data_IF_343512185579
#
_entry.id   IF_343512185579
#
_cell.length_a   1.000
_cell.length_b   1.000
_cell.length_c   1.000
_cell.angle_alpha   90.00
_cell.angle_beta   90.00
_cell.angle_gamma   90.00
#
_symmetry.space_group_name_H-M   'P 1'
#
loop_
_entity.id
_entity.type
_entity.pdbx_description
1 polymer ?
#
# COMPACT_ATOMS: atom_id res chain seq x y z
N UNK A 1 6.21 7.27 11.05
CA UNK A 1 5.93 8.15 12.53
C UNK A 1 4.59 8.54 12.30
N UNK A 2 4.30 8.10 12.97
CA UNK A 2 2.62 8.02 13.75
C UNK A 2 2.52 9.07 14.28
N UNK A 3 2.10 10.32 14.26
CA UNK A 3 2.03 12.00 14.71
C UNK A 3 1.27 11.45 15.86
N UNK A 4 1.91 12.07 17.43
CA UNK A 4 2.00 11.47 18.84
C UNK A 4 0.15 12.35 19.53
N UNK A 5 -0.36 13.11 18.37
CA UNK A 5 -1.83 12.91 18.49
C UNK A 5 -3.00 12.06 17.54
N UNK A 6 -2.61 11.07 16.92
CA UNK A 6 -2.88 9.53 16.38
C UNK A 6 -3.11 9.10 17.28
N UNK A 7 -2.01 8.90 18.17
CA UNK A 7 -2.08 8.14 19.38
C UNK A 7 -3.14 8.07 20.30
N UNK A 8 -2.76 9.56 20.86
CA UNK A 8 -4.32 10.00 21.68
C UNK A 8 -5.31 9.98 21.40
N UNK A 9 -5.70 9.68 20.09
CA UNK A 9 -7.18 10.14 19.69
C UNK A 9 -7.52 8.25 19.41
N UNK A 10 -6.54 7.54 19.67
CA UNK A 10 -7.37 6.10 19.45
C UNK A 10 -7.17 5.15 20.51
N UNK A 11 -6.47 5.88 21.80
CA UNK A 11 -6.42 5.26 22.89
C UNK A 11 -7.63 5.75 24.38
N UNK A 12 -8.33 6.90 23.52
CA UNK A 12 -9.31 7.68 24.15
C UNK A 12 -10.85 7.08 23.70
N UNK A 13 -12.17 7.56 24.04
CA UNK A 13 -13.03 7.35 23.77
C UNK A 13 -13.25 7.87 22.48
N UNK A 14 -12.66 7.34 21.16
CA UNK A 14 -12.98 8.35 19.40
C UNK A 14 -14.25 9.20 20.03
N UNK A 15 -14.75 9.83 20.23
CA UNK A 15 -15.64 10.86 19.77
C UNK A 15 -16.08 10.72 18.16
N UNK A 16 -17.63 10.75 18.27
CA UNK A 16 -17.67 10.65 16.71
C UNK A 16 -17.51 11.79 15.89
N UNK A 17 -16.97 13.32 16.21
CA UNK A 17 -17.03 14.77 16.30
C UNK A 17 -15.43 14.64 15.89
N UNK A 18 -14.47 13.46 16.25
CA UNK A 18 -13.06 13.91 15.85
C UNK A 18 -12.97 12.98 14.65
N UNK A 19 -14.08 12.01 14.41
CA UNK A 19 -13.91 11.04 13.05
C UNK A 19 -14.10 11.75 11.54
N UNK A 20 -15.48 12.44 11.91
CA UNK A 20 -15.49 13.83 10.88
C UNK A 20 -14.01 14.82 11.03
N UNK A 21 -13.33 15.41 11.47
CA UNK A 21 -11.96 16.22 11.47
C UNK A 21 -11.31 15.45 10.85
N UNK A 22 -11.01 13.98 11.30
CA UNK A 22 -9.70 12.93 10.40
C UNK A 22 -10.25 13.01 8.91
N UNK A 23 -11.27 12.80 8.44
CA UNK A 23 -11.97 12.77 6.84
C UNK A 23 -11.67 13.60 6.85
N UNK A 24 -11.80 15.07 6.87
CA UNK A 24 -11.55 15.97 6.48
C UNK A 24 -9.98 16.88 6.38
N UNK A 25 -9.42 16.09 6.83
CA UNK A 25 -8.07 16.45 6.40
C UNK A 25 -7.27 16.42 5.23
N UNK A 26 -6.52 17.33 4.89
CA UNK A 26 -5.96 17.26 4.02
C UNK A 26 -5.27 16.40 2.93
N UNK A 27 -4.43 15.50 3.94
CA UNK A 27 -3.24 14.22 3.47
C UNK A 27 -4.35 12.98 3.77
N UNK A 28 -5.40 13.16 4.49
CA UNK A 28 -6.56 11.85 4.30
C UNK A 28 -7.38 12.17 3.42
N UNK A 29 -7.87 12.90 2.65
CA UNK A 29 -8.58 13.26 2.27
C UNK A 29 -7.36 12.60 0.08
N UNK A 30 -6.09 13.30 0.27
CA UNK A 30 -5.27 13.26 -0.49
C UNK A 30 -5.41 11.08 -1.12
N UNK A 31 -5.15 10.99 0.43
CA UNK A 31 -4.96 8.94 0.10
C UNK A 31 -5.89 8.72 0.01
N UNK A 32 -7.27 8.94 0.21
CA UNK A 32 -8.47 8.39 -0.07
C UNK A 32 -8.74 8.53 -1.67
N UNK A 33 -8.48 10.07 -2.18
CA UNK A 33 -8.58 9.91 -3.48
C UNK A 33 -7.78 8.82 -4.45
N UNK A 34 -6.58 8.54 -4.02
CA UNK A 34 -5.60 8.19 -4.37
C UNK A 34 -5.82 6.90 -4.50
N UNK A 35 -7.05 6.28 -3.31
CA UNK A 35 -7.47 5.20 -3.05
C UNK A 35 -8.36 4.60 -3.91
N UNK A 36 -8.90 5.32 -4.29
CA UNK A 36 -10.32 5.43 -5.20
C UNK A 36 -10.01 5.37 -6.55
N UNK A 37 -8.94 6.00 -6.95
CA UNK A 37 -8.10 5.70 -8.15
C UNK A 37 -7.64 4.92 -8.48
N UNK A 38 -6.92 4.26 -7.60
CA UNK A 38 -6.20 2.63 -7.85
C UNK A 38 -6.97 1.99 -7.83
N UNK A 39 -8.19 1.82 -7.12
CA UNK A 39 -8.96 0.76 -7.63
C UNK A 39 -10.04 1.21 -8.75
N UNK A 40 -9.83 2.42 -9.30
CA UNK A 40 -10.90 1.93 -10.44
C UNK A 40 -9.61 1.16 -11.37
N UNK A 41 -8.21 1.92 -11.55
CA UNK A 41 -7.25 1.37 -12.29
C UNK A 41 -6.96 -0.16 -12.20
N UNK A 42 -7.46 -0.62 -10.90
CA UNK A 42 -7.26 -2.15 -10.79
C UNK A 42 -8.86 -2.62 -11.72
N UNK A 43 -9.88 -2.31 -11.11
CA UNK A 43 -10.81 -2.54 -11.98
C UNK A 43 -10.87 -2.54 -13.59
N UNK A 44 -9.99 -1.82 -14.05
CA UNK A 44 -9.96 -1.78 -15.66
C UNK A 44 -8.73 -3.18 -16.07
N UNK A 45 -7.88 -3.29 -15.08
CA UNK A 45 -6.87 -3.91 -15.35
C UNK A 45 -7.58 -5.57 -14.86
N UNK A 46 -8.73 -5.52 -14.51
CA UNK A 46 -9.66 -6.97 -14.12
C UNK A 46 -10.14 -6.82 -15.74
N UNK A 47 -10.79 -5.58 -16.08
CA UNK A 47 -11.85 -6.22 -17.77
C UNK A 47 -10.94 -6.11 -18.41
N UNK A 48 -9.84 -6.52 -18.49
CA UNK A 48 -8.60 -6.92 -19.29
C UNK A 48 -7.96 -8.16 -19.24
N UNK A 49 -7.27 -8.45 -18.09
CA UNK A 49 -6.79 -9.44 -17.83
C UNK A 49 -7.57 -10.49 -16.75
N UNK A 50 -7.26 -11.53 -16.78
CA UNK A 50 -7.61 -12.81 -15.84
C UNK A 50 -7.13 -12.62 -14.31
N UNK A 51 -7.74 -12.43 -13.58
CA UNK A 51 -7.50 -12.22 -12.15
C UNK A 51 -6.26 -13.00 -11.84
N UNK A 52 -6.31 -14.42 -12.15
CA UNK A 52 -4.93 -15.62 -12.14
C UNK A 52 -4.15 -14.32 -12.33
N UNK A 53 -3.99 -13.77 -13.65
CA UNK A 53 -2.34 -13.59 -14.35
C UNK A 53 -2.43 -11.86 -13.50
N UNK A 54 -3.50 -11.25 -12.87
CA UNK A 54 -3.19 -9.99 -12.41
C UNK A 54 -2.79 -9.87 -11.26
N UNK A 55 -3.17 -10.90 -10.30
CA UNK A 55 -2.31 -11.04 -8.82
C UNK A 55 -0.71 -11.05 -8.65
N UNK A 56 0.19 -11.91 -9.65
CA UNK A 56 1.23 -11.51 -9.67
C UNK A 56 2.03 -10.50 -9.78
N UNK A 57 1.21 -9.28 -10.31
CA UNK A 57 1.89 -8.47 -10.42
C UNK A 57 1.79 -7.18 -9.35
N UNK A 58 0.48 -7.50 -8.76
CA UNK A 58 0.16 -6.60 -7.50
C UNK A 58 1.55 -6.73 -6.32
N UNK A 59 2.29 -8.29 -6.22
CA UNK A 59 3.69 -8.67 -5.79
C UNK A 59 4.32 -7.55 -6.04
N UNK A 60 5.00 -7.18 -7.38
CA UNK A 60 5.84 -5.70 -7.38
C UNK A 60 5.43 -4.52 -6.30
N UNK A 61 4.13 -4.65 -6.22
CA UNK A 61 3.96 -3.42 -5.52
C UNK A 61 5.02 -3.58 -4.07
N UNK A 62 4.96 -4.50 -3.38
CA UNK A 62 5.70 -5.01 -2.47
C UNK A 62 7.41 -3.91 -2.54
N UNK A 63 7.80 -3.85 -3.69
CA UNK A 63 9.22 -4.24 -4.49
C UNK A 63 9.27 -2.20 -4.35
N UNK A 64 7.91 -1.87 -5.25
CA UNK A 64 8.38 -0.14 -5.22
C UNK A 64 7.77 0.40 -3.65
N UNK A 65 6.78 -0.35 -2.90
CA UNK A 65 7.08 0.20 -1.20
C UNK A 65 7.83 0.27 -1.21
N UNK A 66 8.77 -0.80 -0.50
CA UNK A 66 9.92 -0.97 -0.18
C UNK A 66 10.98 0.58 -0.75
N UNK A 67 11.08 0.60 -1.97
CA UNK A 67 12.14 1.36 -2.15
C UNK A 67 11.92 2.82 -2.01
N UNK A 68 10.35 3.28 -2.34
CA UNK A 68 9.73 4.48 -1.59
C UNK A 68 10.05 4.58 -0.57
N UNK A 69 9.56 3.61 0.72
CA UNK A 69 9.81 3.95 2.11
C UNK A 69 11.29 4.27 1.92
N UNK A 70 11.93 3.30 1.50
CA UNK A 70 13.87 3.65 1.90
C UNK A 70 14.20 5.14 1.31
N UNK A 71 13.69 5.20 0.44
CA UNK A 71 14.41 6.79 -0.63
C UNK A 71 13.35 8.03 -0.45
N UNK A 72 12.16 8.18 0.13
CA UNK A 72 11.11 9.16 0.43
C UNK A 72 11.13 8.92 1.76
N UNK A 73 10.92 8.18 2.36
CA UNK A 73 10.66 7.89 3.97
C UNK A 73 11.93 8.15 4.76
N UNK A 74 12.83 7.33 4.51
CA UNK A 74 14.21 7.06 5.03
C UNK A 74 14.17 5.97 5.84
N UNK A 75 12.95 4.87 5.32
CA UNK A 75 12.98 3.85 6.38
C UNK A 75 13.89 2.80 6.41
N UNK A 76 14.51 2.08 7.36
CA UNK A 76 15.40 1.11 7.39
C UNK A 76 15.01 0.14 6.73
N UNK A 77 16.25 -0.04 6.11
CA UNK A 77 16.20 -1.97 5.13
C UNK A 77 16.77 -2.89 5.62
N UNK A 78 15.55 -3.34 6.51
CA UNK A 78 16.28 -4.65 7.06
C UNK A 78 16.22 -5.95 6.30
N UNK A 79 17.68 -6.51 6.83
CA UNK A 79 17.87 -7.67 5.90
C UNK A 79 16.66 -8.81 5.50
N UNK A 80 15.74 -9.22 6.59
CA UNK A 80 14.33 -10.00 6.31
C UNK A 80 13.73 -9.41 5.27
N UNK A 81 13.11 -8.02 5.49
CA UNK A 81 12.29 -7.45 4.32
C UNK A 81 12.88 -7.63 3.03
N UNK A 82 14.43 -7.09 3.05
CA UNK A 82 14.79 -7.65 1.41
C UNK A 82 14.28 -8.74 1.22
N UNK A 83 15.31 -9.94 1.88
CA UNK A 83 15.22 -11.22 1.16
C UNK A 83 13.77 -11.31 1.13
N UNK A 84 12.36 -11.24 2.03
CA UNK A 84 11.56 -11.44 1.40
C UNK A 84 10.90 -10.37 0.35
N UNK A 85 11.03 -9.61 0.09
CA UNK A 85 10.54 -8.71 -1.08
C UNK A 85 11.26 -9.34 -2.16
N UNK A 86 12.77 -9.96 -2.48
CA UNK A 86 12.99 -10.54 -3.39
C UNK A 86 12.63 -12.26 -3.76
N UNK A 87 12.12 -12.62 -2.35
CA UNK A 87 11.28 -14.03 -2.85
C UNK A 87 9.96 -13.70 -3.17
N UNK A 88 9.23 -12.73 -3.18
CA UNK A 88 8.18 -12.29 -3.71
C UNK A 88 8.32 -12.02 -5.45
N UNK A 89 9.91 -11.19 -5.57
CA UNK A 89 9.89 -10.82 -7.22
C UNK A 89 10.19 -12.20 -7.47
N UNK A 90 11.05 -13.35 -7.17
CA UNK A 90 11.29 -14.36 -7.53
C UNK A 90 9.84 -15.42 -7.93
N UNK A 91 9.00 -15.04 -7.08
CA UNK A 91 7.96 -15.77 -7.20
C UNK A 91 6.88 -15.47 -8.12
N UNK A 92 6.97 -14.32 -8.56
CA UNK A 92 6.56 -13.36 -9.67
C UNK A 92 7.03 -13.68 -11.31
N UNK A 93 8.38 -13.67 -11.21
CA UNK A 93 9.09 -14.32 -12.37
C UNK A 93 9.12 -15.41 -12.87
N UNK A 94 8.46 -16.50 -11.78
CA UNK A 94 8.35 -17.77 -12.04
C UNK A 94 7.25 -18.25 -13.35
N UNK A 95 5.94 -17.20 -12.22
CA UNK A 95 4.69 -17.01 -12.63
C UNK A 95 4.43 -16.64 -13.93
N UNK A 96 4.94 -15.51 -14.58
CA UNK A 96 5.61 -14.61 -15.36
C UNK A 96 5.53 -15.27 -16.82
N UNK A 97 6.55 -16.71 -16.19
CA UNK A 97 7.19 -17.56 -17.41
C UNK A 97 6.22 -18.96 -17.31
N UNK A 98 5.53 -19.55 -16.74
CA UNK A 98 5.16 -20.64 -16.48
C UNK A 98 3.18 -19.94 -17.41
N UNK A 99 3.03 -19.23 -17.53
CA UNK A 99 1.65 -18.80 -18.64
C UNK A 99 2.44 -18.33 -19.58
#
# INVERSE_FOLDING_TARGET
MSAPEVVKTISGTVRPIQLVGILFHPWVMGGLVLYFGAALVWLVVLSRVEVSLAYPFVGLGFIVTMLLGWSLLGETLSLPRLLGTLLIAGGVVVLARSG
#
